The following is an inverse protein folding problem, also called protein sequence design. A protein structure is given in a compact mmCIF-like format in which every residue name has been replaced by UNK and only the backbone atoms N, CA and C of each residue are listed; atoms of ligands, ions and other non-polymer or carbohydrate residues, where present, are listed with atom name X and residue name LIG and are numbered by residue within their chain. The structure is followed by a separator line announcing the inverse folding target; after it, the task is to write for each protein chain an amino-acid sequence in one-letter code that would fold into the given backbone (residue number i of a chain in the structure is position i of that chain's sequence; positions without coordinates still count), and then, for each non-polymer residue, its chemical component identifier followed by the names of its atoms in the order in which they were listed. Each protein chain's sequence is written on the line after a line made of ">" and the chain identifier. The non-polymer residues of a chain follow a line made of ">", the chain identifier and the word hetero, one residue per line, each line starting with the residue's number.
data_IF_213029264184
#
_entry.id   IF_213029264184
#
_cell.length_a   1.000
_cell.length_b   1.000
_cell.length_c   1.000
_cell.angle_alpha   90.00
_cell.angle_beta   90.00
_cell.angle_gamma   90.00
#
_symmetry.space_group_name_H-M   'P 1'
#
loop_
_entity.id
_entity.type
_entity.pdbx_description
1 polymer ?
#
# COMPACT_ATOMS: atom_id res chain seq x y z
N UNK A 1 -1.64 -6.34 -8.10
CA UNK A 1 -2.82 -5.70 -7.60
C UNK A 1 -3.90 -5.81 -9.11
N UNK A 2 -4.98 -5.81 -8.86
CA UNK A 2 -6.02 -6.17 -9.75
C UNK A 2 -6.07 -4.56 -10.55
N UNK A 3 -6.43 -4.75 -12.09
CA UNK A 3 -6.20 -3.52 -12.58
C UNK A 3 -7.56 -2.28 -12.27
N UNK A 4 -8.73 -2.67 -11.83
CA UNK A 4 -9.96 -2.19 -11.58
C UNK A 4 -9.22 -1.12 -10.29
N UNK A 5 -8.88 -1.91 -9.05
CA UNK A 5 -8.41 -1.31 -8.32
C UNK A 5 -7.28 -0.37 -8.27
N UNK A 6 -6.23 -0.36 -9.25
CA UNK A 6 -5.23 0.63 -9.91
C UNK A 6 -5.41 1.87 -10.18
N UNK A 7 -6.58 1.76 -10.58
CA UNK A 7 -7.42 3.30 -11.57
C UNK A 7 -8.14 3.55 -10.55
N UNK A 8 -7.95 3.39 -9.41
CA UNK A 8 -9.38 3.71 -8.02
C UNK A 8 -8.87 5.02 -8.08
N UNK A 9 -9.68 6.36 -8.36
CA UNK A 9 -9.37 7.52 -7.62
C UNK A 9 -9.68 7.54 -6.39
N UNK A 10 -8.58 8.08 -5.37
CA UNK A 10 -9.53 8.68 -4.02
C UNK A 10 -8.83 10.25 -3.82
N UNK A 11 -10.08 10.77 -2.98
CA UNK A 11 -10.61 12.22 -3.12
C UNK A 11 -10.00 12.29 -1.57
N UNK A 12 -9.17 13.41 -0.92
CA UNK A 12 -8.66 13.71 0.46
C UNK A 12 -8.64 15.02 0.75
N UNK A 13 -8.73 15.45 1.47
CA UNK A 13 -7.93 16.79 1.87
C UNK A 13 -7.23 17.42 1.96
N UNK A 14 -6.90 18.60 0.80
CA UNK A 14 -5.59 19.09 0.74
C UNK A 14 -5.18 20.15 1.84
N UNK A 15 -5.66 20.64 2.72
CA UNK A 15 -5.44 21.78 3.32
C UNK A 15 -5.92 22.62 2.66
N UNK A 16 -6.00 24.03 3.30
CA UNK A 16 -6.78 25.33 2.51
C UNK A 16 -8.18 25.19 2.03
N UNK A 17 -8.66 24.10 2.47
CA UNK A 17 -9.98 24.25 2.18
C UNK A 17 -10.57 23.07 0.57
N UNK A 18 -9.20 22.51 -0.27
CA UNK A 18 -8.73 22.35 -0.93
C UNK A 18 -8.93 20.59 -0.56
N UNK A 19 -9.10 20.29 -2.42
CA UNK A 19 -8.99 18.75 -2.23
C UNK A 19 -7.78 17.85 -2.93
N UNK A 20 -7.21 17.64 -2.45
CA UNK A 20 -6.12 15.99 -3.70
C UNK A 20 -6.61 15.16 -3.90
N UNK A 21 -7.03 14.77 -4.94
CA UNK A 21 -6.63 13.32 -5.86
C UNK A 21 -5.96 12.63 -6.68
N UNK A 22 -5.73 11.34 -5.94
CA UNK A 22 -4.75 10.30 -6.53
C UNK A 22 -5.33 9.05 -6.38
N UNK A 23 -4.14 7.94 -7.21
CA UNK A 23 -4.69 6.52 -7.52
C UNK A 23 -3.68 5.82 -6.47
N UNK A 24 -4.04 5.27 -5.20
CA UNK A 24 -3.15 4.81 -3.78
C UNK A 24 -2.75 3.54 -4.29
N UNK A 25 -2.90 3.04 -5.17
CA UNK A 25 -2.85 1.25 -5.49
C UNK A 25 -1.56 1.84 -6.86
N UNK A 26 -2.23 2.23 -7.69
CA UNK A 26 -1.17 2.75 -8.82
C UNK A 26 0.08 3.43 -7.86
N UNK A 27 0.20 4.35 -7.52
CA UNK A 27 1.34 5.08 -7.05
C UNK A 27 2.17 4.07 -6.23
N UNK A 28 1.43 2.90 -5.66
CA UNK A 28 2.53 2.48 -4.62
C UNK A 28 3.06 1.09 -5.00
N UNK A 29 2.14 1.01 -6.64
CA UNK A 29 2.60 -0.73 -6.67
C UNK A 29 4.03 -0.82 -6.71
N UNK A 30 4.66 -0.05 -7.21
CA UNK A 30 6.52 -0.54 -7.67
C UNK A 30 6.90 -0.56 -6.35
N UNK A 31 6.81 -0.01 -5.28
CA UNK A 31 7.30 -0.02 -3.84
C UNK A 31 6.73 -0.89 -3.13
N UNK A 32 5.33 -1.29 -2.89
CA UNK A 32 5.00 -2.62 -2.52
C UNK A 32 5.64 -3.86 -3.20
N UNK A 33 5.25 -3.75 -4.57
CA UNK A 33 6.09 -5.07 -5.59
C UNK A 33 7.37 -5.24 -4.69
N UNK A 34 8.04 -4.58 -5.09
CA UNK A 34 9.86 -4.76 -4.24
C UNK A 34 9.39 -4.79 -2.72
N UNK A 35 8.59 -3.99 -1.89
CA UNK A 35 8.50 -4.92 -0.75
C UNK A 35 8.42 -6.34 -0.37
N UNK A 36 7.21 -7.08 -1.60
CA UNK A 36 7.05 -8.33 -1.55
C UNK A 36 8.36 -9.20 -1.53
N UNK A 37 9.03 -8.53 -2.39
CA UNK A 37 10.07 -9.23 -3.10
C UNK A 37 11.06 -9.12 -2.02
N UNK A 38 11.46 -8.63 -0.72
CA UNK A 38 12.42 -8.83 -0.17
C UNK A 38 11.81 -9.91 1.22
N UNK A 39 10.69 -9.65 0.61
CA UNK A 39 9.99 -11.21 2.06
C UNK A 39 9.81 -12.52 1.27
N UNK A 40 9.74 -12.46 -0.07
CA UNK A 40 9.24 -13.90 -0.39
C UNK A 40 10.60 -13.99 -1.72
N UNK A 41 10.86 -15.28 -2.17
CA UNK A 41 11.47 -15.59 -3.43
C UNK A 41 11.22 -15.08 -4.62
N UNK A 42 10.03 -15.68 -4.66
CA UNK A 42 9.39 -15.30 -6.28
C UNK A 42 8.21 -14.59 -5.89
N UNK A 43 8.12 -13.25 -6.54
CA UNK A 43 6.83 -12.60 -6.59
C UNK A 43 6.39 -12.26 -8.10
N UNK A 44 5.33 -12.92 -8.10
CA UNK A 44 4.41 -13.03 -9.59
C UNK A 44 3.19 -11.79 -9.84
N UNK A 45 2.76 -11.03 -10.50
CA UNK A 45 1.50 -10.23 -10.79
C UNK A 45 0.42 -11.29 -11.49
N UNK A 46 -0.71 -11.68 -10.27
CA UNK A 46 -1.80 -12.34 -11.20
C UNK A 46 -3.01 -11.24 -11.58
N UNK A 47 -3.49 -11.77 -12.50
CA UNK A 47 -4.11 -10.88 -13.68
C UNK A 47 -5.98 -10.67 -12.27
N UNK A 48 -5.98 -11.92 -11.40
CA UNK A 48 -7.10 -12.51 -11.11
C UNK A 48 -6.84 -12.89 -9.76
N UNK A 49 -7.21 -12.68 -8.35
CA UNK A 49 -6.70 -13.54 -7.37
C UNK A 49 -7.10 -15.60 -7.79
N UNK A 50 -7.76 -15.38 -8.67
CA UNK A 50 -8.26 -17.08 -9.02
C UNK A 50 -7.88 -17.47 -9.91
N UNK A 51 -6.79 -17.13 -10.48
CA UNK A 51 -6.36 -17.72 -11.39
C UNK A 51 -5.80 -18.99 -11.29
N UNK A 52 -6.28 -19.86 -11.49
CA UNK A 52 -5.60 -21.21 -11.51
C UNK A 52 -4.58 -22.16 -12.05
N UNK A 53 -4.73 -21.53 -13.38
CA UNK A 53 -3.77 -21.76 -14.92
C UNK A 53 -2.19 -20.86 -14.12
N UNK A 54 -2.06 -19.81 -14.02
CA UNK A 54 -1.37 -18.73 -13.20
C UNK A 54 -0.75 -19.11 -12.30
N UNK A 55 -1.53 -19.85 -10.99
CA UNK A 55 -1.17 -20.60 -9.66
C UNK A 55 -0.81 -21.77 -9.87
N UNK A 56 -1.25 -22.74 -10.91
CA UNK A 56 -0.26 -23.48 -10.97
C UNK A 56 0.60 -23.69 -11.88
N UNK A 57 0.82 -23.05 -13.08
CA UNK A 57 1.94 -22.76 -14.08
C UNK A 57 3.19 -21.89 -13.14
N UNK A 58 3.06 -21.20 -11.91
CA UNK A 58 4.40 -20.29 -11.58
C UNK A 58 4.32 -20.81 -9.95
N UNK A 59 3.82 -21.67 -9.58
CA UNK A 59 3.98 -22.84 -8.19
C UNK A 59 3.83 -21.81 -6.96
N UNK A 60 2.52 -21.17 -7.56
CA UNK A 60 2.42 -20.28 -6.29
C UNK A 60 2.00 -20.71 -5.26
N UNK A 61 2.20 -20.47 -3.93
CA UNK A 61 2.74 -21.27 -2.62
C UNK A 61 1.64 -20.16 -1.81
N UNK A 62 1.30 -18.58 -2.02
CA UNK A 62 0.16 -17.59 -1.32
C UNK A 62 -0.59 -16.59 -2.45
N UNK A 63 -1.18 -16.55 -2.22
CA UNK A 63 -2.06 -14.99 -3.00
C UNK A 63 -2.04 -13.76 -2.09
N UNK A 64 -1.56 -12.53 -2.70
CA UNK A 64 -1.49 -12.10 -1.38
C UNK A 64 -2.57 -11.14 -2.12
N UNK A 65 -3.64 -10.36 -1.73
CA UNK A 65 -4.35 -9.04 -1.95
C UNK A 65 -4.39 -7.73 -0.99
N UNK A 66 -3.82 -6.71 -1.25
CA UNK A 66 -3.75 -5.38 -0.65
C UNK A 66 -4.94 -4.93 -0.54
N UNK A 67 -5.64 -4.19 0.39
CA UNK A 67 -6.03 -3.12 0.18
C UNK A 67 -5.84 -1.80 1.25
N UNK A 68 -5.92 -0.72 0.95
CA UNK A 68 -5.85 0.33 1.03
C UNK A 68 -6.85 1.34 1.59
N UNK A 69 -6.78 1.96 2.87
CA UNK A 69 -6.94 3.25 3.44
C UNK A 69 -6.14 4.68 3.21
N UNK A 70 -6.80 5.62 2.76
CA UNK A 70 -5.70 6.44 2.89
C UNK A 70 -6.43 7.93 3.28
N UNK A 71 -6.02 8.83 4.16
CA UNK A 71 -6.07 10.13 4.76
C UNK A 71 -4.93 10.96 4.29
N UNK A 72 -6.21 12.23 4.62
CA UNK A 72 -4.74 13.37 4.51
C UNK A 72 -5.27 14.56 4.98
N UNK A 73 -4.29 15.29 5.95
CA UNK A 73 -5.34 16.82 6.79
C UNK A 73 -3.82 17.73 7.11
N UNK A 74 -4.50 18.65 6.78
CA UNK A 74 -3.25 20.35 7.46
C UNK A 74 -3.94 20.42 8.86
N UNK A 75 -2.81 21.07 9.69
CA UNK A 75 -3.25 21.48 10.83
C UNK A 75 -4.21 22.86 10.88
N UNK A 76 -3.99 23.82 9.74
CA UNK A 76 -4.63 25.40 8.78
C UNK A 76 -5.33 25.20 7.88
N UNK A 77 -6.69 26.07 7.88
CA UNK A 77 -7.59 25.54 6.98
C UNK A 77 -6.97 26.90 5.66
N UNK A 78 -5.76 27.44 6.10
CA UNK A 78 -4.56 28.36 4.53
C UNK A 78 -3.78 27.54 4.87
N UNK A 79 -3.32 26.01 5.09
CA UNK A 79 -2.12 25.40 4.68
C UNK A 79 -2.37 24.71 3.59
N UNK A 80 -1.74 24.68 2.46
CA UNK A 80 -1.49 23.83 1.47
C UNK A 80 -0.32 23.81 0.81
N UNK A 81 0.50 22.43 0.97
CA UNK A 81 -0.43 21.09 0.40
C UNK A 81 -1.12 20.33 1.79
N UNK A 82 -1.20 19.46 1.55
CA UNK A 82 -1.59 18.36 3.02
C UNK A 82 0.13 18.37 3.99
N UNK A 83 -0.03 18.39 4.95
CA UNK A 83 0.91 18.57 5.45
C UNK A 83 1.10 16.57 6.17
N UNK A 84 0.38 16.23 6.84
CA UNK A 84 0.11 14.78 6.94
C UNK A 84 -0.94 14.18 6.23
N UNK A 85 -0.32 12.81 6.34
CA UNK A 85 -0.74 11.51 5.63
C UNK A 85 -0.79 10.63 6.78
N UNK A 86 -1.89 9.90 6.18
CA UNK A 86 -1.74 8.40 6.94
C UNK A 86 -2.14 7.66 5.50
N UNK A 87 -1.59 6.14 5.56
CA UNK A 87 -1.86 5.01 4.89
C UNK A 87 -1.72 3.73 5.80
N UNK A 88 -3.57 3.20 5.57
CA UNK A 88 -3.64 2.10 6.38
C UNK A 88 -3.59 0.89 5.14
N UNK A 89 -2.58 -0.15 5.66
CA UNK A 89 -2.79 -1.13 4.63
C UNK A 89 -3.02 -2.48 5.40
N UNK A 90 -3.80 -3.03 4.55
CA UNK A 90 -3.99 -4.79 4.79
C UNK A 90 -3.50 -5.28 4.06
N UNK A 91 -2.69 -6.54 3.98
CA UNK A 91 -2.58 -7.48 3.15
C UNK A 91 -2.91 -8.90 4.17
N UNK A 92 -4.24 -9.29 3.01
CA UNK A 92 -5.12 -10.37 3.11
C UNK A 92 -4.13 -11.50 2.35
N UNK A 93 -3.90 -12.63 2.84
CA UNK A 93 -2.73 -13.50 2.34
C UNK A 93 -3.65 -14.86 2.16
N UNK A 94 -3.84 -15.97 1.09
CA UNK A 94 -4.33 -16.93 1.05
C UNK A 94 -3.46 -18.23 0.30
N UNK A 95 -3.93 -19.22 0.64
CA UNK A 95 -3.39 -20.55 -0.02
C UNK A 95 -3.11 -20.51 -1.35
N UNK A 96 -2.31 -21.18 -2.11
CA UNK A 96 -2.84 -21.43 -3.28
C UNK A 96 -4.42 -22.40 -3.51
N UNK A 97 -4.89 -22.84 -2.80
CA UNK A 97 -6.28 -23.34 -2.90
C UNK A 97 -7.33 -21.75 -2.28
N UNK A 98 -6.98 -20.52 -1.82
CA UNK A 98 -7.82 -19.87 -1.81
C UNK A 98 -8.02 -19.88 0.08
N UNK A 99 -7.68 -20.43 0.31
CA UNK A 99 -7.72 -21.16 1.94
C UNK A 99 -7.30 -19.24 3.01
N UNK A 100 -7.91 -19.03 3.27
CA UNK A 100 -7.46 -17.38 4.21
C UNK A 100 -5.82 -18.10 5.05
N UNK A 101 -4.93 -17.74 4.81
CA UNK A 101 -3.60 -17.93 6.24
C UNK A 101 -3.85 -17.18 6.78
N UNK A 102 -3.41 -15.81 6.62
CA UNK A 102 -3.38 -14.67 7.31
C UNK A 102 -4.17 -13.35 6.94
N UNK A 103 -4.01 -12.11 7.97
CA UNK A 103 -4.66 -10.88 7.59
C UNK A 103 -3.54 -9.76 8.27
N UNK A 104 -3.13 -9.44 7.57
CA UNK A 104 -2.12 -8.39 8.36
C UNK A 104 -2.13 -7.01 7.93
N UNK A 105 -2.30 -5.84 9.08
CA UNK A 105 -2.87 -4.73 9.10
C UNK A 105 -1.59 -3.53 9.24
N UNK A 106 -1.52 -2.56 8.83
CA UNK A 106 -0.95 -1.86 9.97
C UNK A 106 -0.93 -0.45 8.97
N UNK A 107 -0.76 0.87 9.88
CA UNK A 107 -0.25 2.37 9.49
C UNK A 107 0.74 2.70 9.31
N UNK A 108 0.54 3.12 8.21
CA UNK A 108 1.76 4.15 8.03
C UNK A 108 1.45 5.23 8.20
N UNK A 109 2.62 6.46 8.45
CA UNK A 109 2.16 8.17 9.17
C UNK A 109 3.42 8.78 7.90
N UNK A 110 3.10 10.20 7.68
CA UNK A 110 3.87 10.64 7.08
C UNK A 110 3.58 12.14 7.89
N UNK A 111 4.83 13.17 7.60
CA UNK A 111 4.38 14.25 8.00
C UNK A 111 5.70 15.29 7.17
N UNK A 112 4.78 16.51 6.35
CA UNK A 112 6.13 17.30 5.94
C UNK A 112 5.50 18.76 6.08
N UNK A 113 6.81 19.48 6.74
CA UNK A 113 7.02 20.67 7.11
C UNK A 113 6.79 21.83 5.73
N UNK A 114 6.81 23.11 5.76
CA UNK A 114 6.78 23.80 4.77
C UNK A 114 7.84 23.99 3.89
N UNK A 115 9.22 24.26 4.67
CA UNK A 115 10.06 24.33 3.86
C UNK A 115 10.58 22.90 3.06
N UNK A 116 9.90 21.97 3.50
CA UNK A 116 10.21 20.16 2.81
C UNK A 116 9.59 20.15 1.73
N UNK A 117 8.02 20.50 1.87
CA UNK A 117 7.13 20.32 0.21
C UNK A 117 7.60 21.62 -0.40
N UNK A 118 7.58 22.36 -0.74
CA UNK A 118 8.27 23.17 -1.49
C UNK A 118 8.56 22.50 -2.85
N UNK A 119 9.37 21.98 -2.47
CA UNK A 119 9.67 21.41 -3.88
C UNK A 119 9.08 19.93 -4.29
N UNK A 120 8.64 19.20 -3.29
CA UNK A 120 7.87 17.77 -3.38
C UNK A 120 6.34 17.96 -2.46
N UNK A 121 5.55 18.06 -2.90
CA UNK A 121 4.19 18.14 -2.46
C UNK A 121 3.59 17.16 -1.73
N UNK A 122 3.87 15.99 -2.54
CA UNK A 122 3.55 14.67 -2.58
C UNK A 122 4.15 14.31 -1.52
N UNK A 123 5.41 14.75 -0.69
CA UNK A 123 5.93 14.48 0.41
C UNK A 123 5.55 13.48 1.47
N UNK A 124 4.88 14.18 2.25
CA UNK A 124 3.73 13.33 3.25
C UNK A 124 3.20 11.76 2.90
N UNK A 125 2.90 11.79 1.80
CA UNK A 125 2.07 10.78 1.21
C UNK A 125 3.07 10.12 0.88
N UNK A 126 4.68 9.98 0.37
CA UNK A 126 5.69 9.42 0.45
C UNK A 126 5.89 9.12 1.63
N UNK A 127 5.93 9.63 2.21
CA UNK A 127 6.55 9.05 3.61
C UNK A 127 5.76 8.28 4.60
N UNK A 128 4.33 8.81 4.44
CA UNK A 128 3.35 7.50 5.01
C UNK A 128 3.46 6.38 4.38
N UNK A 129 3.52 6.28 2.83
CA UNK A 129 3.59 5.20 2.23
C UNK A 129 4.44 3.99 2.44
N UNK A 130 5.86 5.03 2.71
CA UNK A 130 7.26 4.28 2.95
C UNK A 130 7.26 3.66 4.37
N UNK A 131 6.61 4.18 5.44
CA UNK A 131 6.42 3.84 6.57
C UNK A 131 5.61 2.67 6.99
N UNK A 132 4.21 2.59 6.10
CA UNK A 132 3.74 1.69 6.04
C UNK A 132 3.74 0.60 5.73
N UNK A 133 4.97 0.38 4.16
CA UNK A 133 5.77 -0.52 3.59
C UNK A 133 6.42 -1.37 4.54
N UNK A 134 6.93 -0.26 4.93
CA UNK A 134 8.34 -1.20 5.96
C UNK A 134 7.64 -1.87 6.82
N UNK A 135 6.98 -1.10 7.84
CA UNK A 135 6.09 -1.80 8.83
C UNK A 135 5.32 -3.40 8.35
N UNK A 136 5.06 -3.29 7.37
CA UNK A 136 4.40 -4.43 5.93
C UNK A 136 5.32 -5.22 6.31
N UNK A 137 6.25 -5.36 5.61
CA UNK A 137 7.92 -5.97 5.51
C UNK A 137 7.84 -6.87 7.19
N UNK A 138 7.96 -5.74 7.85
CA UNK A 138 8.48 -6.44 8.94
C UNK A 138 7.34 -7.32 9.99
N UNK A 139 6.04 -6.77 9.70
CA UNK A 139 5.08 -7.70 9.54
C UNK A 139 4.89 -9.24 9.30
N UNK A 140 5.33 -9.35 7.95
CA UNK A 140 5.32 -10.58 7.36
C UNK A 140 6.64 -11.74 7.35
N UNK A 141 7.65 -10.31 7.32
CA UNK A 141 8.92 -11.31 8.22
C UNK A 141 8.89 -12.09 9.12
N UNK A 142 8.03 -11.31 10.32
CA UNK A 142 7.84 -12.04 11.46
C UNK A 142 6.38 -12.76 11.68
N UNK A 143 5.75 -13.34 10.71
CA UNK A 143 4.81 -13.81 10.69
C UNK A 143 5.23 -15.89 10.48
N UNK A 144 5.12 -16.15 11.61
CA UNK A 144 5.74 -17.87 11.10
C UNK A 144 5.02 -18.78 10.14
N UNK A 145 3.72 -18.47 10.16
CA UNK A 145 2.42 -19.25 9.14
C UNK A 145 3.26 -18.74 7.66
N UNK A 146 4.04 -18.31 7.09
CA UNK A 146 4.61 -17.93 6.34
C UNK A 146 5.54 -18.40 5.48
N UNK A 147 6.80 -18.88 7.24
CA UNK A 147 7.76 -19.33 6.68
C UNK A 147 8.08 -20.80 6.55
N UNK A 148 6.52 -21.56 5.63
CA UNK A 148 6.61 -22.64 5.03
C UNK A 148 7.08 -23.12 3.63
#
# INVERSE_FOLDING_TARGET
>A
MAEDVRIKEVITPGGGGDKVSYQPYRDIETAFYKMLTNVFGNVTKLKTPKDADAISKNNIAYVITPQLLTDSSSPSPFTWPPTKFSVDLTCNIADAAGNPVISKNVSGTGAAEFSEFKADFSLSAKRASQDALLKMQQALLDAPELRK
#
